data_IF_568478357431
#
_entry.id   IF_568478357431
#
_cell.length_a   1.000
_cell.length_b   1.000
_cell.length_c   1.000
_cell.angle_alpha   90.00
_cell.angle_beta   90.00
_cell.angle_gamma   90.00
#
_symmetry.space_group_name_H-M   'P 1'
#
loop_
_entity.id
_entity.type
_entity.pdbx_description
1 polymer ?
#
# COMPACT_ATOMS: atom_id res chain seq x y z
N UNK A 1 11.21 -22.15 5.48
CA UNK A 1 11.16 -20.74 6.69
C UNK A 1 10.80 -19.83 4.97
N UNK A 2 10.14 -18.84 5.34
CA UNK A 2 9.84 -17.64 4.53
C UNK A 2 11.46 -16.74 4.90
N UNK A 3 11.98 -16.18 3.77
CA UNK A 3 13.15 -15.07 3.89
C UNK A 3 12.11 -13.91 4.05
N UNK A 4 13.26 -13.14 5.06
CA UNK A 4 12.09 -11.91 5.33
C UNK A 4 12.28 -11.17 3.91
N UNK A 5 12.96 -11.11 2.81
CA UNK A 5 12.84 -10.33 1.51
C UNK A 5 11.48 -10.93 0.82
N UNK A 6 11.21 -12.29 0.93
CA UNK A 6 9.76 -12.64 0.60
C UNK A 6 8.28 -11.90 1.42
N UNK A 7 8.80 -11.99 3.10
CA UNK A 7 7.90 -11.60 3.57
C UNK A 7 7.58 -10.05 3.59
N UNK A 8 8.73 -8.80 3.20
CA UNK A 8 8.43 -7.77 2.69
C UNK A 8 7.77 -7.36 1.01
N UNK A 9 7.76 -7.94 0.76
CA UNK A 9 7.77 -8.26 -0.61
C UNK A 9 6.15 -8.46 -1.02
N UNK A 10 5.75 -9.30 0.05
CA UNK A 10 3.99 -9.46 0.29
C UNK A 10 3.62 -8.67 0.89
N UNK A 11 4.27 -7.84 1.97
CA UNK A 11 3.63 -6.67 2.65
C UNK A 11 3.42 -5.30 1.40
N UNK A 12 4.45 -5.18 0.97
CA UNK A 12 4.89 -4.31 -0.21
C UNK A 12 3.29 -4.76 -1.69
N UNK A 13 3.37 -5.97 -2.11
CA UNK A 13 2.42 -6.00 -2.65
C UNK A 13 1.16 -5.73 -2.36
N UNK A 14 0.73 -6.65 -1.18
CA UNK A 14 -0.93 -6.35 -0.65
C UNK A 14 -0.74 -4.76 0.03
N UNK A 15 -0.07 -3.59 0.21
CA UNK A 15 -0.21 -2.55 0.25
C UNK A 15 -0.60 -1.74 -1.41
N UNK A 16 -0.16 -2.11 -2.26
CA UNK A 16 -0.17 -1.68 -3.86
C UNK A 16 -1.27 -1.99 -4.28
N UNK A 17 -1.66 -3.37 -4.08
CA UNK A 17 -3.23 -4.09 -4.37
C UNK A 17 -4.24 -3.22 -3.68
N UNK A 18 -4.31 -2.93 -2.05
CA UNK A 18 -4.90 -1.55 -1.80
C UNK A 18 -4.95 -0.83 -2.34
N UNK A 19 -3.84 0.04 -2.36
CA UNK A 19 -4.18 1.57 -3.29
C UNK A 19 -4.41 1.66 -4.42
N UNK A 20 -4.24 0.31 -5.10
CA UNK A 20 -5.05 0.02 -6.46
C UNK A 20 -6.72 -0.02 -6.50
N UNK A 21 -7.28 -0.39 -5.47
CA UNK A 21 -8.58 -0.65 -4.81
C UNK A 21 -9.09 0.65 -5.07
N UNK A 22 -7.98 1.39 -4.23
CA UNK A 22 -8.87 2.66 -3.83
C UNK A 22 -8.11 3.80 -4.63
N UNK A 23 -8.15 3.35 -5.63
CA UNK A 23 -7.48 4.41 -6.35
C UNK A 23 -6.58 5.73 -5.95
N UNK A 24 -5.57 5.09 -5.18
CA UNK A 24 -4.66 5.82 -4.48
C UNK A 24 -5.08 6.79 -3.22
N UNK A 25 -6.26 6.38 -2.80
CA UNK A 25 -6.39 6.91 -1.42
C UNK A 25 -6.42 6.27 -0.23
N UNK A 26 -4.85 6.74 0.14
CA UNK A 26 -4.74 6.59 1.16
C UNK A 26 -5.69 6.31 2.64
N UNK A 27 -5.95 7.32 3.20
CA UNK A 27 -7.07 8.16 4.05
C UNK A 27 -8.18 7.99 4.06
N UNK A 28 -9.04 8.11 5.05
CA UNK A 28 -10.52 8.61 4.66
C UNK A 28 -11.28 7.25 4.21
N UNK A 29 -12.99 7.72 4.43
CA UNK A 29 -13.41 6.13 3.76
C UNK A 29 -13.44 5.81 2.66
N UNK A 30 -13.07 4.28 3.00
CA UNK A 30 -13.02 3.55 1.61
C UNK A 30 -11.36 3.72 1.10
N UNK A 31 -10.13 4.23 2.06
CA UNK A 31 -9.02 4.42 1.88
C UNK A 31 -8.61 2.74 2.06
N UNK A 32 -7.04 2.82 1.43
CA UNK A 32 -5.93 1.87 1.29
C UNK A 32 -6.03 1.25 3.04
N UNK A 33 -5.92 2.36 3.94
CA UNK A 33 -5.79 1.67 5.15
C UNK A 33 -6.82 1.44 6.01
N UNK A 34 -8.31 1.50 5.73
CA UNK A 34 -9.17 0.72 5.86
C UNK A 34 -9.29 -0.81 5.61
N UNK A 35 -8.73 -0.86 4.47
CA UNK A 35 -8.98 -1.99 3.71
C UNK A 35 -8.34 -2.97 4.20
N UNK A 36 -6.71 -2.19 4.68
CA UNK A 36 -5.44 -2.97 5.37
C UNK A 36 -5.64 -3.17 6.93
N UNK A 37 -6.87 -2.48 7.42
CA UNK A 37 -6.83 -2.47 9.05
C UNK A 37 -6.34 -1.90 9.96
N UNK A 38 -5.18 -1.06 9.26
CA UNK A 38 -4.09 -0.32 9.99
C UNK A 38 -4.55 1.22 9.78
N UNK A 39 -3.88 2.13 10.96
CA UNK A 39 -4.09 3.77 10.88
C UNK A 39 -3.36 3.94 9.40
N UNK A 40 -3.91 5.05 9.23
CA UNK A 40 -3.39 5.88 7.45
C UNK A 40 -1.98 6.18 8.39
N UNK A 41 -1.70 6.74 8.94
CA UNK A 41 -0.19 6.98 9.83
C UNK A 41 0.81 5.70 9.96
N UNK A 42 0.10 4.98 10.37
CA UNK A 42 0.91 3.53 9.87
C UNK A 42 1.56 3.05 8.23
N UNK A 43 0.49 3.32 7.04
CA UNK A 43 0.51 2.81 6.19
C UNK A 43 0.98 3.91 5.56
N UNK A 44 1.57 5.37 5.69
CA UNK A 44 2.53 6.97 5.45
C UNK A 44 3.53 5.79 5.46
N UNK A 45 3.92 5.76 7.13
CA UNK A 45 5.47 5.45 7.19
C UNK A 45 5.87 4.01 7.00
N UNK A 46 4.68 3.05 6.30
CA UNK A 46 5.24 1.81 5.45
C UNK A 46 5.17 2.34 4.06
N UNK A 47 4.84 2.93 3.32
CA UNK A 47 5.29 3.58 1.87
C UNK A 47 5.87 4.13 2.24
N UNK A 48 6.57 4.96 2.90
CA UNK A 48 7.92 5.71 3.06
C UNK A 48 9.30 4.66 3.38
N UNK A 49 8.87 3.65 4.13
CA UNK A 49 9.94 2.30 4.23
C UNK A 49 10.66 1.64 2.98
N UNK A 50 9.30 1.53 2.53
CA UNK A 50 8.74 0.30 1.34
C UNK A 50 9.48 1.07 -0.31
N UNK A 51 9.60 2.35 0.05
CA UNK A 51 9.87 3.55 -1.39
C UNK A 51 8.91 3.69 -2.05
N UNK A 52 6.89 3.08 -1.99
CA UNK A 52 6.24 3.11 -2.86
C UNK A 52 5.79 4.04 -3.23
N UNK A 53 6.33 4.56 -4.42
CA UNK A 53 5.73 5.53 -5.08
C UNK A 53 4.38 5.85 -5.76
N UNK A 54 3.11 6.71 -5.95
CA UNK A 54 2.45 7.07 -6.76
C UNK A 54 2.00 6.49 -7.70
N UNK A 55 3.29 6.72 -8.53
CA UNK A 55 3.36 5.65 -10.18
C UNK A 55 3.40 4.60 -10.17
N UNK A 56 3.55 3.67 -9.06
CA UNK A 56 3.16 2.10 -8.71
C UNK A 56 1.77 1.36 -8.42
N UNK A 57 0.83 2.53 -8.09
CA UNK A 57 -0.79 2.15 -7.84
C UNK A 57 -1.15 2.74 -8.78
N UNK A 58 -0.44 4.07 -9.29
CA UNK A 58 -1.64 4.65 -10.28
C UNK A 58 -1.44 4.01 -11.81
N UNK A 59 -2.45 3.48 -12.18
CA UNK A 59 -2.26 3.26 -14.00
C UNK A 59 -2.61 4.29 -14.55
N UNK A 60 -1.33 4.39 -15.46
CA UNK A 60 -1.84 5.95 -16.50
C UNK A 60 -2.38 5.38 -17.56
N UNK A 61 -3.77 5.65 -17.39
CA UNK A 61 -5.01 5.83 -18.00
C UNK A 61 -6.08 5.67 -17.69
N UNK A 62 -7.01 6.85 -17.20
CA UNK A 62 -7.52 7.42 -16.74
C UNK A 62 -7.93 8.51 -17.30
#
# INVERSE_FOLDING_TARGET
>A
MLTEAEVQAMARANILNALRETRGKVAGAGGAAILLGIPATTLYSRMAKLAIREAEWTVPGG
#
